data_IF_265999498511
#
_entry.id   IF_265999498511
#
_cell.length_a   1.000
_cell.length_b   1.000
_cell.length_c   1.000
_cell.angle_alpha   90.00
_cell.angle_beta   90.00
_cell.angle_gamma   90.00
#
_symmetry.space_group_name_H-M   'P 1'
#
loop_
_entity.id
_entity.type
_entity.pdbx_description
1 polymer ?
#
# COMPACT_ATOMS: atom_id res chain seq x y z
N UNK A 1 12.32 -5.46 16.39
CA UNK A 1 11.30 -5.32 15.47
C UNK A 1 11.72 -4.23 14.14
N UNK A 2 12.28 -5.25 13.17
CA UNK A 2 12.20 -4.48 11.94
C UNK A 2 10.96 -4.60 10.93
N UNK A 3 10.32 -3.10 10.39
CA UNK A 3 9.15 -3.57 9.81
C UNK A 3 9.72 -2.68 8.95
N UNK A 4 9.53 -2.86 7.30
CA UNK A 4 9.97 -2.32 5.78
C UNK A 4 8.39 -1.74 5.45
N UNK A 5 7.68 -0.50 5.27
CA UNK A 5 6.63 -0.15 5.38
C UNK A 5 6.23 -0.08 4.06
N UNK A 6 7.18 -0.14 2.48
CA UNK A 6 6.73 -0.31 1.90
C UNK A 6 8.09 -0.91 0.64
N UNK A 7 7.86 -2.51 0.33
CA UNK A 7 8.80 -2.56 -0.74
C UNK A 7 8.90 -3.43 -2.22
N UNK A 8 9.00 -2.78 -3.03
CA UNK A 8 9.33 -3.80 -4.35
C UNK A 8 10.11 -4.10 -4.65
N UNK A 9 9.92 -5.46 -5.05
CA UNK A 9 11.10 -6.09 -5.50
C UNK A 9 10.68 -7.38 -6.58
N UNK A 10 11.93 -7.84 -7.30
CA UNK A 10 11.86 -9.24 -7.75
C UNK A 10 11.69 -10.21 -7.34
N UNK A 11 10.28 -10.66 -6.95
CA UNK A 11 10.01 -11.29 -5.30
C UNK A 11 10.71 -12.36 -6.00
N UNK A 12 11.24 -13.68 -5.02
CA UNK A 12 11.71 -14.51 -5.29
C UNK A 12 12.22 -15.18 -3.88
N UNK A 13 12.35 -16.98 -3.85
CA UNK A 13 13.07 -17.38 -2.74
C UNK A 13 14.53 -16.25 -1.53
N UNK A 14 14.68 -16.12 -3.04
CA UNK A 14 16.62 -15.37 -2.89
C UNK A 14 16.02 -14.28 -1.93
N UNK A 15 14.86 -13.23 -1.81
CA UNK A 15 14.27 -12.17 -1.43
C UNK A 15 14.10 -12.74 -0.57
N UNK A 16 13.34 -13.56 -0.32
CA UNK A 16 12.79 -14.17 1.08
C UNK A 16 13.69 -14.37 2.33
N UNK A 17 14.88 -15.35 1.38
CA UNK A 17 16.24 -15.15 2.43
C UNK A 17 16.91 -14.28 2.98
N UNK A 18 17.04 -13.46 2.19
CA UNK A 18 17.89 -11.83 2.67
C UNK A 18 16.75 -11.03 3.45
N UNK A 19 15.33 -11.00 3.70
CA UNK A 19 14.67 -10.41 4.43
C UNK A 19 15.05 -11.29 5.71
N UNK A 20 15.04 -12.59 5.78
CA UNK A 20 15.76 -13.56 7.24
C UNK A 20 16.80 -12.95 7.60
N UNK A 21 17.95 -13.28 6.90
CA UNK A 21 18.81 -13.18 7.26
C UNK A 21 19.56 -11.29 7.73
N UNK A 22 18.83 -10.39 7.27
CA UNK A 22 18.41 -8.95 7.48
C UNK A 22 17.47 -8.60 8.88
N UNK A 23 16.75 -9.68 9.22
CA UNK A 23 16.39 -9.34 10.34
C UNK A 23 14.84 -9.07 10.34
N UNK A 24 14.35 -8.87 9.31
CA UNK A 24 13.08 -7.67 8.80
C UNK A 24 11.84 -8.93 9.07
N UNK A 25 11.00 -8.47 10.18
CA UNK A 25 10.04 -8.92 10.90
C UNK A 25 8.17 -9.01 10.05
N UNK A 26 8.29 -7.61 9.56
CA UNK A 26 7.27 -7.75 8.68
C UNK A 26 7.76 -6.51 7.48
N UNK A 27 6.76 -6.76 6.35
CA UNK A 27 7.06 -6.10 5.14
C UNK A 27 5.57 -5.57 4.47
N UNK A 28 5.64 -4.29 4.64
CA UNK A 28 4.19 -4.04 3.55
C UNK A 28 4.71 -3.90 1.86
N UNK A 29 4.30 -4.89 1.03
CA UNK A 29 4.20 -5.07 -0.55
C UNK A 29 3.29 -4.71 -1.09
N UNK A 30 3.47 -3.96 -2.35
CA UNK A 30 2.77 -3.01 -3.69
C UNK A 30 2.04 -4.87 -4.13
N UNK A 31 0.91 -4.91 -4.35
CA UNK A 31 -0.01 -5.95 -4.78
C UNK A 31 -0.67 -5.36 -6.96
N UNK A 32 -0.03 -4.40 -6.27
CA UNK A 32 -1.21 -3.44 -7.63
C UNK A 32 -0.78 -1.84 -7.88
N UNK A 33 -0.41 -1.45 -8.60
CA UNK A 33 -0.01 0.16 -9.61
C UNK A 33 -0.91 0.60 -10.07
N UNK A 34 -1.12 0.26 -11.30
CA UNK A 34 -1.91 0.02 -12.55
C UNK A 34 -3.33 -0.79 -12.66
N UNK A 35 -3.07 -1.48 -12.10
CA UNK A 35 -3.91 -3.16 -12.10
C UNK A 35 -5.43 -2.93 -11.51
N UNK A 36 -5.75 -3.60 -13.02
CA UNK A 36 -7.36 -3.88 -12.52
C UNK A 36 -7.96 -4.64 -11.73
N UNK A 37 -9.22 -4.91 -11.33
CA UNK A 37 -9.24 -5.99 -10.32
C UNK A 37 -9.01 -7.24 -10.41
N UNK A 38 -9.03 -7.95 -11.92
CA UNK A 38 -8.87 -9.28 -12.33
C UNK A 38 -7.77 -8.92 -11.83
N UNK A 39 -6.56 -8.16 -13.06
CA UNK A 39 -5.02 -8.56 -13.00
C UNK A 39 -4.72 -8.55 -11.37
N UNK A 40 -5.33 -7.62 -10.61
CA UNK A 40 -5.12 -7.78 -8.98
C UNK A 40 -4.87 -8.82 -8.15
N UNK A 41 -6.27 -9.69 -8.65
CA UNK A 41 -6.86 -10.97 -8.64
C UNK A 41 -5.48 -11.57 -8.89
N UNK A 42 -4.95 -12.19 -9.35
CA UNK A 42 -3.77 -13.04 -10.44
C UNK A 42 -2.26 -12.99 -9.53
N UNK A 43 -2.23 -11.60 -8.96
CA UNK A 43 -1.15 -10.99 -8.14
C UNK A 43 -1.02 -11.35 -7.00
N UNK A 44 -2.67 -11.42 -6.47
CA UNK A 44 -3.22 -12.46 -5.22
C UNK A 44 -2.69 -14.21 -5.00
N UNK A 45 -3.18 -14.13 -6.23
CA UNK A 45 -3.18 -16.09 -6.17
C UNK A 45 -1.56 -15.80 -6.74
N UNK A 46 -0.75 -15.29 -7.17
CA UNK A 46 0.77 -15.61 -7.01
C UNK A 46 1.16 -15.50 -5.46
N UNK A 47 0.78 -14.24 -4.78
CA UNK A 47 1.47 -14.43 -3.46
C UNK A 47 0.87 -15.98 -2.91
N UNK A 48 -0.01 -16.05 -2.80
CA UNK A 48 -0.71 -17.51 -2.37
C UNK A 48 0.25 -18.60 -2.67
N UNK A 49 0.66 -18.64 -3.69
CA UNK A 49 1.83 -19.95 -4.65
C UNK A 49 3.14 -19.90 -3.56
N UNK A 50 3.46 -18.55 -3.34
CA UNK A 50 4.70 -18.37 -2.53
C UNK A 50 4.59 -18.48 -1.13
N UNK A 51 3.18 -18.23 -0.41
CA UNK A 51 3.35 -18.98 0.73
C UNK A 51 2.86 -20.23 0.93
N UNK A 52 2.89 -21.09 -0.21
CA UNK A 52 2.60 -22.37 0.11
C UNK A 52 3.69 -23.10 -0.56
N UNK A 53 4.76 -22.01 -1.23
CA UNK A 53 6.35 -22.72 -1.23
C UNK A 53 7.11 -22.36 -0.32
N UNK A 54 7.33 -21.43 -0.05
CA UNK A 54 7.88 -20.83 1.09
C UNK A 54 7.57 -21.29 2.96
N UNK A 55 6.78 -21.59 3.56
CA UNK A 55 6.32 -21.71 4.66
C UNK A 55 6.55 -21.44 5.88
N UNK A 56 8.48 -21.46 5.34
CA UNK A 56 9.35 -21.52 6.61
C UNK A 56 10.03 -20.28 6.92
N UNK A 57 9.41 -19.25 4.88
CA UNK A 57 10.84 -17.74 5.39
C UNK A 57 9.60 -16.49 5.43
N UNK A 58 8.27 -16.96 4.86
CA UNK A 58 7.22 -16.29 4.52
C UNK A 58 5.98 -16.50 5.17
N UNK A 59 4.73 -15.82 5.95
CA UNK A 59 3.68 -15.42 5.79
C UNK A 59 2.66 -14.36 5.67
N UNK A 60 1.41 -14.63 5.65
CA UNK A 60 0.46 -13.56 5.31
C UNK A 60 0.11 -12.70 6.11
N UNK A 61 0.07 -11.34 6.43
CA UNK A 61 -0.08 -10.95 7.80
C UNK A 61 -0.97 -10.06 7.45
N UNK A 62 -1.92 -10.33 8.47
CA UNK A 62 -3.36 -9.40 8.18
C UNK A 62 -3.67 -8.58 9.52
N UNK A 63 -2.72 -8.61 10.31
CA UNK A 63 -3.00 -8.23 11.84
C UNK A 63 -2.25 -7.83 12.53
N UNK A 64 -1.87 -6.62 13.32
CA UNK A 64 -0.88 -6.37 13.96
C UNK A 64 0.23 -7.53 15.25
N UNK A 65 -0.78 -8.40 15.59
CA UNK A 65 -0.04 -10.02 16.23
C UNK A 65 0.32 -10.19 14.97
N UNK A 66 0.44 -10.34 13.95
CA UNK A 66 1.08 -11.49 12.96
C UNK A 66 2.56 -11.05 12.98
N UNK A 67 3.00 -9.87 13.66
CA UNK A 67 4.39 -9.74 13.06
C UNK A 67 5.14 -10.20 14.41
N UNK A 68 4.24 -10.43 15.20
CA UNK A 68 4.59 -11.06 16.84
C UNK A 68 4.69 -12.18 16.34
N UNK A 69 4.08 -13.03 15.61
CA UNK A 69 3.89 -14.76 15.13
C UNK A 69 5.16 -14.81 14.03
N UNK A 70 5.15 -13.96 13.48
CA UNK A 70 6.09 -14.08 12.24
C UNK A 70 7.99 -14.04 12.90
N UNK A 71 7.74 -12.70 13.68
CA UNK A 71 9.17 -13.07 14.66
C UNK A 71 9.38 -13.97 15.42
N UNK A 72 8.41 -14.73 16.33
CA UNK A 72 8.68 -15.83 16.90
C UNK A 72 8.70 -17.27 16.35
N UNK A 73 8.37 -17.25 15.02
CA UNK A 73 8.12 -18.63 14.12
C UNK A 73 9.54 -18.22 12.80
N UNK A 74 10.55 -16.83 13.12
CA UNK A 74 11.35 -16.87 12.22
C UNK A 74 10.98 -16.71 10.49
N UNK A 75 9.85 -16.24 10.62
CA UNK A 75 9.39 -16.06 9.31
C UNK A 75 9.53 -14.15 9.23
N UNK A 76 9.02 -13.86 8.07
CA UNK A 76 8.28 -12.41 7.66
C UNK A 76 7.25 -12.16 7.48
N UNK A 77 6.48 -11.32 8.08
CA UNK A 77 4.81 -11.71 7.82
C UNK A 77 4.64 -10.02 6.49
N UNK A 78 3.71 -10.61 5.72
CA UNK A 78 3.71 -9.59 3.98
C UNK A 78 2.36 -9.33 4.22
N UNK A 79 2.33 -7.89 4.62
CA UNK A 79 1.43 -7.13 4.10
C UNK A 79 0.82 -6.66 2.91
N UNK A 80 0.15 -6.40 2.32
CA UNK A 80 -0.60 -6.56 1.16
C UNK A 80 -1.25 -4.66 1.23
N UNK A 81 -0.92 -4.19 0.21
CA UNK A 81 -0.98 -2.62 -0.05
C UNK A 81 -1.05 -2.61 -1.45
N UNK A 82 -2.06 -1.67 -2.17
CA UNK A 82 -2.02 -0.93 -3.77
C UNK A 82 -1.12 0.61 -3.33
N UNK A 83 -0.74 1.02 -4.37
CA UNK A 83 -0.19 2.03 -4.54
C UNK A 83 -0.57 2.88 -5.25
N UNK A 84 -1.96 2.44 -5.91
CA UNK A 84 -3.22 3.51 -6.55
C UNK A 84 -4.59 2.21 -6.42
N UNK A 85 -5.91 3.55 -6.78
CA UNK A 85 -6.77 2.57 -6.89
C UNK A 85 -7.35 1.97 -7.55
N UNK A 86 -6.84 2.07 -8.32
CA UNK A 86 -7.41 1.00 -10.03
C UNK A 86 -7.55 -0.74 -9.43
N UNK A 87 -7.65 -1.16 -8.79
CA UNK A 87 -8.29 -2.26 -8.30
C UNK A 87 -9.83 -2.03 -7.70
N UNK A 88 -10.26 -1.25 -7.43
CA UNK A 88 -11.66 -0.71 -7.31
C UNK A 88 -12.09 -0.12 -8.26
N UNK A 89 -11.64 0.40 -9.42
CA UNK A 89 -12.44 0.59 -10.54
C UNK A 89 -13.20 1.61 -10.16
N UNK A 90 -14.14 1.65 -10.35
CA UNK A 90 -15.41 2.46 -10.33
C UNK A 90 -16.65 1.64 -8.95
N UNK A 91 -16.22 1.26 -8.56
CA UNK A 91 -17.42 -0.01 -7.61
C UNK A 91 -16.27 0.12 -6.63
N UNK A 92 -17.18 1.00 -5.44
CA UNK A 92 -17.06 0.94 -4.39
C UNK A 92 -16.75 -0.26 -3.34
N UNK A 93 -17.79 -1.00 -4.11
CA UNK A 93 -18.20 -2.51 -3.01
C UNK A 93 -16.94 -3.51 -3.89
N UNK A 94 -15.86 -3.28 -4.48
CA UNK A 94 -14.91 -3.61 -4.58
C UNK A 94 -13.56 -3.11 -3.13
N UNK A 95 -14.15 -2.61 -2.60
CA UNK A 95 -13.37 -1.69 -1.45
C UNK A 95 -13.17 -3.38 -0.23
N UNK A 96 -14.29 -3.63 0.09
CA UNK A 96 -14.82 -4.49 0.91
C UNK A 96 -14.22 -6.23 0.55
N UNK A 97 -14.11 -5.85 -1.07
CA UNK A 97 -13.49 -7.72 -1.78
C UNK A 97 -12.12 -7.63 -1.92
N UNK A 98 -11.62 -5.93 -1.98
CA UNK A 98 -9.85 -6.74 -2.14
C UNK A 98 -9.73 -6.36 -0.28
N UNK A 99 -9.97 -5.87 0.63
CA UNK A 99 -9.68 -5.97 2.02
C UNK A 99 -10.03 -7.68 2.11
N UNK A 100 -11.16 -8.38 2.01
CA UNK A 100 -11.43 -9.69 2.15
C UNK A 100 -10.32 -10.34 1.54
N UNK A 101 -9.65 -10.29 0.04
CA UNK A 101 -8.61 -10.99 0.08
C UNK A 101 -7.13 -10.70 0.44
N UNK A 102 -7.36 -9.72 1.41
CA UNK A 102 -6.14 -9.41 1.91
C UNK A 102 -5.06 -8.00 2.27
N UNK A 103 -5.92 -7.33 1.41
CA UNK A 103 -5.39 -5.96 1.05
C UNK A 103 -5.05 -5.60 2.63
N UNK A 104 -4.52 -4.69 3.29
CA UNK A 104 -4.29 -3.63 4.17
C UNK A 104 -4.04 -2.49 4.50
N UNK A 105 -3.53 -1.85 2.67
CA UNK A 105 -3.54 -0.24 2.92
C UNK A 105 -3.97 -0.23 1.30
N UNK A 106 -4.28 0.66 1.36
CA UNK A 106 -4.67 1.31 -0.18
C UNK A 106 -4.29 3.05 -0.30
N UNK A 107 -3.66 3.46 -1.34
CA UNK A 107 -3.48 4.63 -2.02
C UNK A 107 -4.37 5.47 -2.51
N UNK A 108 -4.79 6.70 -2.25
CA UNK A 108 -6.17 7.30 -3.05
C UNK A 108 -5.82 7.62 -4.84
N UNK A 109 -4.28 7.73 -4.85
CA UNK A 109 -3.90 8.10 -5.87
C UNK A 109 -2.52 7.86 -5.84
N UNK A 110 -1.83 7.48 -7.58
CA UNK A 110 -0.22 7.34 -7.34
C UNK A 110 0.18 8.71 -8.73
N UNK A 111 0.68 10.09 -8.09
CA UNK A 111 1.33 10.75 -8.57
C UNK A 111 0.39 11.63 -9.72
N UNK A 112 -0.76 10.81 -10.36
CA UNK A 112 -1.46 11.65 -11.28
C UNK A 112 -2.74 11.60 -10.66
N UNK A 113 -3.99 12.38 -10.93
CA UNK A 113 -5.15 12.44 -10.66
C UNK A 113 -6.13 11.16 -10.90
N UNK A 114 -6.22 10.53 -9.45
CA UNK A 114 -7.38 9.54 -9.88
C UNK A 114 -9.09 9.93 -9.83
N UNK A 115 -9.47 8.92 -9.81
CA UNK A 115 -11.02 9.26 -9.73
C UNK A 115 -11.42 9.17 -8.04
N UNK A 116 -10.50 9.33 -6.92
CA UNK A 116 -10.92 9.54 -5.99
C UNK A 116 -10.17 10.77 -5.28
N UNK A 117 -9.11 10.98 -5.65
CA UNK A 117 -7.83 11.87 -4.98
C UNK A 117 -6.57 12.76 -6.20
N UNK A 118 -6.40 13.95 -5.88
CA UNK A 118 -5.57 14.49 -6.74
C UNK A 118 -4.32 13.58 -6.36
N UNK A 119 -3.07 13.41 -7.73
CA UNK A 119 -1.83 13.13 -7.04
C UNK A 119 -0.79 14.24 -6.86
N UNK A 120 0.08 14.32 -6.69
CA UNK A 120 1.30 14.92 -6.22
C UNK A 120 2.32 15.68 -7.59
N UNK A 121 1.98 15.29 -8.72
CA UNK A 121 2.37 15.45 -10.13
C UNK A 121 1.69 16.12 -10.90
N UNK A 122 0.44 16.35 -10.50
CA UNK A 122 -0.97 17.14 -10.94
C UNK A 122 -0.28 19.19 -10.21
N UNK A 123 -0.83 19.58 -11.46
CA UNK A 123 -0.84 21.38 -11.33
C UNK A 123 -1.76 21.80 -10.16
N UNK A 124 -2.95 21.58 -10.19
CA UNK A 124 -3.84 21.83 -9.85
C UNK A 124 -4.17 20.90 -8.91
N UNK A 125 -4.14 21.00 -7.57
CA UNK A 125 -4.96 20.19 -6.18
C UNK A 125 -5.91 19.88 -6.09
N UNK A 126 -7.18 19.41 -6.35
CA UNK A 126 -8.32 20.07 -6.13
C UNK A 126 -9.01 18.83 -5.11
N UNK A 127 -7.74 18.52 -4.26
CA UNK A 127 -8.23 17.74 -3.41
C UNK A 127 -9.13 16.13 -3.34
N UNK A 128 -10.03 15.61 -2.39
CA UNK A 128 -10.43 14.33 -2.39
C UNK A 128 -11.93 14.94 -3.32
N UNK A 129 -11.88 13.76 -3.97
CA UNK A 129 -12.96 13.54 -4.71
C UNK A 129 -14.56 13.15 -4.19
N UNK A 130 -15.93 13.30 -4.97
CA UNK A 130 -17.24 12.89 -4.03
C UNK A 130 -16.97 11.38 -3.89
N UNK A 131 -16.53 10.58 -4.85
CA UNK A 131 -16.37 9.17 -4.63
C UNK A 131 -15.19 9.32 -3.61
N UNK A 132 -13.98 9.68 -3.46
CA UNK A 132 -13.03 9.76 -2.89
C UNK A 132 -13.40 9.50 -1.44
N UNK A 133 -14.40 10.26 -0.87
CA UNK A 133 -15.25 10.81 0.19
C UNK A 133 -15.83 9.40 0.52
N UNK A 134 -16.63 8.92 -0.25
CA UNK A 134 -17.00 7.62 -0.24
C UNK A 134 -16.39 6.32 0.16
N UNK A 135 -15.35 6.00 -0.34
CA UNK A 135 -14.37 5.11 -0.71
C UNK A 135 -13.34 5.18 0.94
N UNK A 136 -13.48 6.32 0.90
CA UNK A 136 -12.76 6.75 2.66
C UNK A 136 -13.31 5.89 3.59
N UNK A 137 -14.66 6.52 3.66
CA UNK A 137 -15.41 5.67 4.16
C UNK A 137 -15.89 4.34 4.38
N UNK A 138 -15.75 3.76 3.22
CA UNK A 138 -16.11 2.50 3.29
C UNK A 138 -14.60 1.46 3.57
N UNK A 139 -13.18 2.21 3.55
CA UNK A 139 -12.17 1.98 3.71
C UNK A 139 -11.76 1.65 5.70
N UNK A 140 -12.31 2.95 5.99
CA UNK A 140 -12.52 3.07 7.74
C UNK A 140 -13.52 1.88 8.02
N UNK A 141 -14.94 1.06 7.31
CA UNK A 141 -15.58 0.80 7.84
C UNK A 141 -14.91 -0.81 8.05
N UNK A 142 -14.38 -1.17 6.75
CA UNK A 142 -13.80 -2.54 6.39
C UNK A 142 -12.65 -2.81 7.27
N UNK A 143 -11.83 -1.53 7.33
CA UNK A 143 -10.21 -1.59 8.22
C UNK A 143 -8.71 -1.25 7.32
N UNK A 144 -9.67 -1.12 6.38
CA UNK A 144 -8.57 -0.67 5.32
C UNK A 144 -7.89 0.99 5.49
N UNK A 145 -6.44 0.61 5.55
CA UNK A 145 -5.35 2.15 6.17
C UNK A 145 -5.67 2.83 4.52
N UNK A 146 -6.04 3.82 4.89
CA UNK A 146 -5.82 5.10 3.95
C UNK A 146 -4.09 5.34 3.69
N UNK A 147 -3.84 5.17 2.64
CA UNK A 147 -2.46 5.40 2.41
C UNK A 147 -2.37 6.79 1.63
N UNK A 148 -1.89 7.55 1.81
CA UNK A 148 -1.68 9.43 1.02
C UNK A 148 -0.38 9.48 0.79
N UNK A 149 0.82 8.46 0.61
CA UNK A 149 1.90 8.54 -0.49
C UNK A 149 1.38 8.80 -1.91
N UNK A 150 2.03 9.82 -2.33
CA UNK A 150 1.86 9.95 -3.58
C UNK A 150 0.64 10.62 -3.85
N UNK A 151 -0.05 11.23 -2.93
CA UNK A 151 -1.45 11.99 -2.67
C UNK A 151 -0.95 13.46 -3.25
N UNK A 152 -1.30 14.57 -3.18
CA UNK A 152 -0.73 15.99 -3.29
C UNK A 152 -1.39 16.76 -1.76
N UNK A 153 -1.07 18.06 -1.28
CA UNK A 153 -1.17 18.53 -0.36
C UNK A 153 -2.67 18.51 0.70
N UNK A 154 -3.43 19.09 -0.34
CA UNK A 154 -5.06 19.37 -0.29
C UNK A 154 -5.93 18.03 -0.22
N UNK A 155 -5.29 17.24 -0.86
CA UNK A 155 -5.87 15.71 -1.17
C UNK A 155 -5.29 15.01 0.50
N UNK A 156 -4.41 15.39 0.86
CA UNK A 156 -3.76 14.49 2.19
C UNK A 156 -4.77 15.03 3.17
N UNK A 157 -4.48 16.39 3.35
CA UNK A 157 -5.31 17.00 4.39
C UNK A 157 -6.73 17.10 4.56
N UNK A 158 -7.48 17.00 3.61
CA UNK A 158 -8.95 16.77 3.28
C UNK A 158 -9.18 14.89 3.66
N UNK A 159 -8.12 14.11 3.71
CA UNK A 159 -8.23 12.49 3.74
C UNK A 159 -8.07 12.70 5.24
N UNK A 160 -7.46 13.24 5.78
CA UNK A 160 -7.45 13.34 7.10
C UNK A 160 -8.30 14.02 8.45
N UNK A 161 -9.28 14.80 7.19
CA UNK A 161 -10.30 14.81 8.07
C UNK A 161 -11.45 14.39 7.67
N UNK A 162 -11.27 13.81 6.81
CA UNK A 162 -12.59 12.98 6.40
C UNK A 162 -12.90 11.87 7.09
N UNK A 163 -11.31 10.92 7.52
CA UNK A 163 -10.86 9.65 8.04
C UNK A 163 -11.42 9.41 9.21
N UNK A 164 -11.86 8.37 10.15
CA UNK A 164 -12.19 8.28 11.26
C UNK A 164 -11.28 7.42 11.44
N UNK A 165 -10.51 7.14 11.36
CA UNK A 165 -8.98 6.42 11.53
C UNK A 165 -8.19 6.68 10.69
N UNK A 166 -6.76 6.70 12.07
CA UNK A 166 -5.42 6.95 11.41
C UNK A 166 -5.27 6.49 9.91
N UNK A 167 -4.99 7.89 9.14
CA UNK A 167 -4.31 7.60 7.78
C UNK A 167 -2.73 7.54 7.39
N UNK A 168 -2.40 6.87 6.91
CA UNK A 168 -0.69 6.50 6.68
C UNK A 168 -0.01 7.17 5.19
N UNK A 169 1.13 7.87 5.52
CA UNK A 169 1.72 8.45 4.90
C UNK A 169 3.07 7.07 4.97
N UNK A 170 3.06 5.84 3.58
CA UNK A 170 3.93 4.86 3.89
C UNK A 170 5.59 5.22 4.09
N UNK A 171 5.36 6.31 2.16
CA UNK A 171 7.27 6.16 1.74
C UNK A 171 6.41 7.69 1.12
N UNK A 172 7.39 8.99 1.25
CA UNK A 172 7.49 9.91 0.91
C UNK A 172 8.50 10.29 1.51
N UNK A 173 9.47 11.68 0.70
CA UNK A 173 10.21 12.34 1.22
C UNK A 173 9.81 13.62 2.14
N UNK A 174 10.12 14.23 3.25
CA UNK A 174 9.79 15.53 3.96
C UNK A 174 9.53 16.92 2.96
N UNK A 175 8.82 17.71 2.68
CA UNK A 175 9.12 18.77 1.40
C UNK A 175 10.07 19.41 1.80
N UNK A 176 10.81 20.02 3.07
CA UNK A 176 12.03 21.01 3.22
C UNK A 176 13.22 19.75 2.48
N UNK A 177 13.07 18.37 2.63
CA UNK A 177 14.54 17.54 1.81
C UNK A 177 13.78 17.42 0.66
N UNK A 178 12.58 17.50 -0.07
CA UNK A 178 12.41 17.42 -1.60
C UNK A 178 13.06 19.52 -2.17
N UNK A 179 13.07 20.06 -1.55
CA UNK A 179 13.28 21.29 -1.87
C UNK A 179 14.90 21.99 -1.90
N UNK A 180 15.92 20.73 -1.17
CA UNK A 180 17.28 20.78 -1.18
C UNK A 180 17.58 20.08 -2.52
N UNK A 181 16.93 19.09 -2.93
CA UNK A 181 17.58 17.97 -4.03
C UNK A 181 16.42 18.24 -5.20
N UNK A 182 17.67 19.37 -5.96
CA UNK A 182 16.84 19.33 -7.24
C UNK A 182 16.63 18.36 -8.46
N UNK A 183 16.82 16.62 -7.71
CA UNK A 183 16.56 15.51 -8.07
C UNK A 183 15.55 14.64 -8.04
N UNK A 184 14.40 13.93 -8.59
CA UNK A 184 13.79 12.89 -8.20
C UNK A 184 14.51 11.67 -7.25
N UNK A 185 13.82 11.65 -6.47
CA UNK A 185 14.36 10.09 -6.23
C UNK A 185 14.59 8.86 -7.19
N UNK A 186 15.69 8.14 -6.88
CA UNK A 186 15.93 7.18 -7.76
C UNK A 186 15.07 6.16 -8.41
N UNK A 187 13.74 6.33 -7.67
CA UNK A 187 12.66 5.02 -7.50
C UNK A 187 11.96 5.93 -8.64
N UNK A 188 11.80 7.58 -8.75
CA UNK A 188 10.78 8.51 -9.60
C UNK A 188 11.73 8.32 -11.15
N UNK A 189 12.73 7.89 -11.45
CA UNK A 189 13.30 7.88 -12.66
C UNK A 189 13.01 6.50 -13.28
N UNK A 190 11.74 6.09 -13.15
CA UNK A 190 10.64 4.98 -14.28
C UNK A 190 11.19 5.58 -15.45
#
# INVERSE_FOLDING_TARGET
MLIDNLQYANWSEKIFRQMREGGVDAIHVTIAYHENFRETVLNFEQWNRWFEQHPDLIMKGKWASDVDKARDSNRTAIFFGFQNPSPIEDDIGLVEIVHTLGARFMQLSYNNQSLLATGCYEQNDTGITRMGKSVIKEMNRVGLVVDMSHSADRSTIEAADISTRPIAITHANPYNCCLLYTSPSPRDRG
#
